data_IF_837311952591
#
_entry.id   IF_837311952591
#
_cell.length_a   1.000
_cell.length_b   1.000
_cell.length_c   1.000
_cell.angle_alpha   90.00
_cell.angle_beta   90.00
_cell.angle_gamma   90.00
#
_symmetry.space_group_name_H-M   'P 1'
#
loop_
_entity.id
_entity.type
_entity.pdbx_description
1 polymer ?
#
# COMPACT_ATOMS: atom_id res chain seq x y z
N UNK A 1 -24.63 -25.87 14.75
CA UNK A 1 -23.55 -26.36 14.52
C UNK A 1 -23.34 -26.29 13.24
N UNK A 2 -22.30 -25.72 12.64
CA UNK A 2 -22.86 -25.45 10.95
C UNK A 2 -21.46 -26.47 10.66
N UNK A 3 -21.90 -27.65 9.89
CA UNK A 3 -21.40 -28.65 9.30
C UNK A 3 -20.09 -28.47 8.61
N UNK A 4 -19.05 -28.57 9.12
CA UNK A 4 -17.62 -28.48 8.49
C UNK A 4 -18.03 -29.11 7.18
N UNK A 5 -18.04 -28.61 5.73
CA UNK A 5 -17.96 -29.25 3.99
C UNK A 5 -16.67 -30.24 4.75
N UNK A 6 -16.43 -30.93 4.18
CA UNK A 6 -15.11 -31.76 3.92
C UNK A 6 -13.92 -30.99 3.10
N UNK A 7 -12.68 -30.76 3.22
CA UNK A 7 -11.78 -30.64 2.75
C UNK A 7 -11.68 -31.19 1.57
N UNK A 8 -12.05 -29.96 0.33
CA UNK A 8 -11.65 -30.57 -1.26
C UNK A 8 -10.35 -31.06 -1.32
N UNK A 9 -10.14 -31.92 -2.26
CA UNK A 9 -8.55 -32.28 -2.74
C UNK A 9 -8.10 -30.70 -3.35
N UNK A 10 -8.79 -29.52 -3.97
CA UNK A 10 -8.31 -28.75 -4.56
C UNK A 10 -7.85 -27.28 -3.25
N UNK A 11 -8.28 -27.60 -2.20
CA UNK A 11 -8.15 -26.98 -0.84
C UNK A 11 -7.14 -27.93 -0.01
N UNK A 12 -6.94 -28.94 -0.15
CA UNK A 12 -5.38 -29.50 0.34
C UNK A 12 -4.52 -29.19 -0.77
N UNK A 13 -4.30 -29.41 -1.86
CA UNK A 13 -3.16 -28.88 -3.18
C UNK A 13 -3.11 -27.38 -2.62
N UNK A 14 -4.01 -26.71 -2.26
CA UNK A 14 -3.61 -25.10 -1.93
C UNK A 14 -2.90 -25.23 -0.90
N UNK A 15 -3.36 -26.31 0.25
CA UNK A 15 -2.97 -25.79 1.47
C UNK A 15 -1.73 -26.27 1.57
N UNK A 16 -0.98 -27.34 0.48
CA UNK A 16 0.17 -27.87 0.41
C UNK A 16 1.30 -27.04 -0.22
N UNK A 17 0.19 -25.82 -1.00
CA UNK A 17 1.27 -25.36 -2.28
C UNK A 17 1.78 -24.13 -1.36
N UNK A 18 1.17 -23.50 -0.19
CA UNK A 18 1.92 -22.69 0.71
C UNK A 18 2.75 -23.07 1.80
N UNK A 19 3.01 -24.19 2.01
CA UNK A 19 4.19 -24.84 2.93
C UNK A 19 5.47 -25.15 1.95
N UNK A 20 5.14 -24.89 0.67
CA UNK A 20 6.20 -25.37 -0.27
C UNK A 20 7.30 -23.97 -0.47
N UNK A 21 6.67 -23.27 -0.11
CA UNK A 21 7.19 -21.64 0.03
C UNK A 21 7.52 -20.51 1.16
N UNK A 22 9.10 -19.91 0.49
CA UNK A 22 9.62 -19.56 1.91
C UNK A 22 9.00 -18.25 2.25
N UNK A 23 8.52 -17.44 1.44
CA UNK A 23 7.73 -16.61 1.67
C UNK A 23 6.60 -16.96 3.21
N UNK A 24 6.46 -16.09 3.75
CA UNK A 24 5.60 -16.13 5.50
C UNK A 24 3.85 -16.18 4.49
N UNK A 25 3.16 -17.52 4.68
CA UNK A 25 1.83 -17.04 3.65
C UNK A 25 0.92 -17.63 4.83
N UNK A 26 -0.42 -17.08 4.58
CA UNK A 26 -1.39 -17.86 4.80
C UNK A 26 -2.73 -17.65 3.80
N UNK A 27 -3.52 -18.73 4.48
CA UNK A 27 -4.71 -18.63 3.79
C UNK A 27 -6.17 -18.54 4.68
N UNK A 28 -7.22 -17.49 4.44
CA UNK A 28 -8.16 -17.23 5.19
C UNK A 28 -9.46 -17.24 3.78
N UNK A 29 -10.61 -17.99 5.05
CA UNK A 29 -12.06 -18.30 4.30
C UNK A 29 -13.20 -17.07 4.95
N UNK A 30 -13.09 -16.12 3.76
CA UNK A 30 -14.06 -15.17 3.50
C UNK A 30 -15.58 -15.60 4.10
N UNK A 31 -15.97 -17.10 3.80
CA UNK A 31 -17.55 -17.21 3.99
C UNK A 31 -17.54 -17.85 5.54
N UNK A 32 -16.54 -17.97 6.29
CA UNK A 32 -16.30 -18.05 7.39
C UNK A 32 -16.57 -16.99 8.35
N UNK A 33 -17.47 -16.58 9.28
CA UNK A 33 -17.32 -15.34 10.71
C UNK A 33 -15.89 -15.30 10.99
N UNK A 34 -15.31 -13.64 10.67
CA UNK A 34 -14.47 -13.01 10.74
C UNK A 34 -13.48 -13.04 9.62
N UNK A 35 -13.74 -13.88 8.40
CA UNK A 35 -12.35 -14.37 7.52
C UNK A 35 -11.59 -15.16 8.08
N UNK A 36 -11.56 -16.05 9.11
CA UNK A 36 -10.37 -16.83 9.59
C UNK A 36 -9.39 -17.04 9.17
N UNK A 37 -8.15 -17.48 9.22
CA UNK A 37 -6.96 -17.91 9.12
C UNK A 37 -7.07 -19.70 9.06
N UNK A 38 -7.27 -20.30 7.88
CA UNK A 38 -8.27 -21.51 8.22
C UNK A 38 -5.96 -22.78 7.22
N UNK A 39 -5.53 -21.88 6.77
CA UNK A 39 -4.05 -22.44 6.37
C UNK A 39 -3.03 -21.27 6.62
N UNK A 40 -1.77 -21.81 7.44
CA UNK A 40 -0.07 -21.17 7.81
C UNK A 40 0.98 -21.65 7.47
N UNK A 41 1.65 -21.10 6.85
CA UNK A 41 2.92 -21.68 6.75
C UNK A 41 4.01 -21.86 7.56
N UNK A 42 4.81 -22.65 8.00
CA UNK A 42 6.24 -22.14 8.83
C UNK A 42 7.04 -20.80 8.74
N UNK A 43 6.53 -20.29 7.45
CA UNK A 43 7.15 -19.19 7.44
C UNK A 43 7.00 -17.78 7.72
N UNK A 44 5.34 -18.00 8.06
CA UNK A 44 4.76 -17.20 8.46
C UNK A 44 4.91 -17.43 10.42
N UNK A 45 5.13 -18.56 10.60
CA UNK A 45 4.97 -18.90 12.26
C UNK A 45 6.45 -18.26 12.74
N UNK A 46 7.47 -18.12 11.73
CA UNK A 46 8.78 -17.60 12.07
C UNK A 46 9.07 -16.29 11.96
N UNK A 47 8.31 -15.75 11.16
CA UNK A 47 7.70 -14.14 10.82
C UNK A 47 7.51 -13.37 11.98
N UNK A 48 6.15 -14.36 12.53
CA UNK A 48 5.81 -13.62 13.65
C UNK A 48 5.76 -14.04 15.25
N UNK A 49 6.40 -14.94 15.04
CA UNK A 49 7.09 -15.77 16.45
C UNK A 49 5.62 -16.54 17.43
N UNK A 50 4.34 -16.49 16.65
CA UNK A 50 3.22 -17.80 16.96
C UNK A 50 3.36 -19.01 16.59
N UNK A 51 3.01 -19.57 17.11
CA UNK A 51 2.73 -21.28 16.83
C UNK A 51 1.61 -21.36 15.76
N UNK A 52 1.45 -22.43 15.22
CA UNK A 52 0.78 -22.80 14.09
C UNK A 52 -0.87 -22.60 14.74
N UNK A 53 -0.93 -23.18 15.94
CA UNK A 53 -2.70 -23.23 16.88
C UNK A 53 -2.94 -22.36 17.39
N UNK A 54 -1.97 -21.11 17.89
CA UNK A 54 -2.13 -19.91 17.83
C UNK A 54 -2.97 -19.34 17.08
N UNK A 55 -2.53 -19.41 15.56
CA UNK A 55 -2.86 -18.74 14.87
C UNK A 55 -4.03 -19.30 13.67
N UNK A 56 -4.02 -20.22 13.47
CA UNK A 56 -5.73 -20.65 12.63
C UNK A 56 -6.83 -20.79 13.71
N UNK A 57 -7.93 -20.04 12.66
CA UNK A 57 -9.17 -20.05 13.53
C UNK A 57 -9.02 -18.09 13.77
N UNK A 58 -7.90 -17.69 13.88
CA UNK A 58 -7.92 -16.15 13.93
C UNK A 58 -7.63 -15.40 12.71
N UNK A 59 -8.47 -14.23 13.07
CA UNK A 59 -8.10 -13.05 11.65
C UNK A 59 -6.95 -12.07 11.98
N UNK A 60 -6.19 -12.48 10.49
CA UNK A 60 -4.61 -11.89 10.63
C UNK A 60 -4.75 -10.51 11.19
N UNK A 61 -5.99 -9.58 11.60
CA UNK A 61 -5.90 -8.45 12.67
C UNK A 61 -4.97 -8.97 13.71
N UNK A 62 -5.17 -9.69 14.68
CA UNK A 62 -4.10 -9.86 15.39
C UNK A 62 -2.59 -9.60 15.80
N UNK A 63 -1.92 -9.58 14.47
CA UNK A 63 -0.77 -8.49 14.42
C UNK A 63 -0.98 -7.11 14.25
N UNK A 64 -1.94 -6.57 14.14
CA UNK A 64 -2.51 -5.09 14.15
C UNK A 64 -1.75 -4.84 15.72
N UNK A 65 -1.71 -3.62 16.21
CA UNK A 65 -1.17 -2.62 17.11
C UNK A 65 -1.68 -1.23 17.45
N UNK A 66 -1.55 -0.35 18.72
CA UNK A 66 -1.38 0.75 18.18
C UNK A 66 -0.74 1.84 16.95
N UNK A 67 0.29 1.67 16.74
CA UNK A 67 1.19 1.95 15.84
C UNK A 67 0.38 1.48 14.38
N UNK A 68 -0.50 0.55 14.40
CA UNK A 68 -0.82 -0.11 12.81
C UNK A 68 -1.44 1.18 11.79
N UNK A 69 -1.50 1.37 11.02
CA UNK A 69 -1.86 2.50 10.41
C UNK A 69 -3.06 2.37 9.77
N UNK A 70 -4.07 3.03 9.79
CA UNK A 70 -5.42 2.75 9.84
C UNK A 70 -5.99 2.54 8.28
N UNK A 71 -5.34 3.58 7.60
CA UNK A 71 -5.74 3.29 6.90
C UNK A 71 -5.31 2.17 5.58
N UNK A 72 -3.98 1.51 5.68
CA UNK A 72 -3.31 0.33 5.10
C UNK A 72 -5.10 -1.06 5.23
N UNK A 73 -5.05 -1.17 7.03
CA UNK A 73 -5.94 -1.85 7.59
C UNK A 73 -7.34 -1.77 6.65
N UNK A 74 -8.11 0.09 6.58
CA UNK A 74 -8.91 0.03 5.51
C UNK A 74 -8.82 -0.47 4.22
N UNK A 75 -7.78 -0.55 3.50
CA UNK A 75 -7.68 -0.62 2.13
C UNK A 75 -7.39 -2.47 2.37
N UNK A 76 -6.64 -2.84 3.05
CA UNK A 76 -7.15 -4.78 3.07
C UNK A 76 -8.78 -5.38 3.90
N UNK A 77 -8.87 -4.15 4.27
CA UNK A 77 -10.79 -4.64 4.31
C UNK A 77 -11.34 -4.23 3.05
N UNK A 78 -11.52 -4.00 2.79
CA UNK A 78 -12.25 -2.93 1.58
C UNK A 78 -11.52 -4.26 0.38
N UNK A 79 -10.64 -4.38 -0.32
CA UNK A 79 -10.09 -5.24 -0.70
C UNK A 79 -10.78 -6.62 -0.69
N UNK A 80 -10.81 -6.92 0.96
CA UNK A 80 -11.40 -8.49 0.96
C UNK A 80 -12.97 -8.23 0.17
N UNK A 81 -13.70 -7.56 0.83
CA UNK A 81 -15.01 -7.04 0.90
C UNK A 81 -15.18 -6.61 -0.89
N UNK A 82 -14.25 -6.04 -1.66
CA UNK A 82 -14.48 -6.03 -3.01
C UNK A 82 -13.94 -7.14 -3.71
N UNK A 83 -13.75 -8.36 -2.94
CA UNK A 83 -13.09 -9.34 -3.66
C UNK A 83 -11.89 -8.96 -4.86
N UNK A 84 -10.89 -8.46 -4.31
CA UNK A 84 -10.00 -8.04 -5.09
C UNK A 84 -8.40 -8.25 -4.55
N UNK A 85 -7.42 -8.12 -5.45
CA UNK A 85 -5.98 -7.82 -4.57
C UNK A 85 -5.71 -6.65 -4.15
N UNK A 86 -5.23 -6.82 -3.27
CA UNK A 86 -3.94 -5.29 -2.25
C UNK A 86 -2.73 -5.63 -2.27
N UNK A 87 -2.28 -4.69 -1.94
CA UNK A 87 -0.58 -4.76 -1.44
C UNK A 87 -0.89 -3.18 -0.56
N UNK A 88 -0.16 -3.81 0.93
CA UNK A 88 -0.23 -3.00 1.90
C UNK A 88 1.01 -2.98 3.04
N UNK A 89 1.48 -1.85 2.97
CA UNK A 89 2.62 -2.13 3.81
C UNK A 89 2.16 -1.19 5.43
N UNK A 90 2.28 -2.03 6.31
CA UNK A 90 2.01 -1.79 7.67
C UNK A 90 2.91 -1.73 8.96
N UNK A 91 2.54 -1.55 9.98
CA UNK A 91 3.32 -1.53 11.40
C UNK A 91 2.10 -2.42 11.74
N UNK A 92 3.46 -3.80 12.22
CA UNK A 92 3.02 -5.07 12.89
C UNK A 92 3.40 -5.52 14.12
N UNK A 93 3.21 -6.30 14.93
CA UNK A 93 3.98 -6.52 16.43
C UNK A 93 3.81 -8.16 16.21
N UNK A 94 5.29 -8.82 16.20
CA UNK A 94 5.31 -10.16 16.53
C UNK A 94 4.90 -10.60 18.12
N UNK A 95 4.87 -11.90 18.62
CA UNK A 95 3.85 -12.30 19.50
C UNK A 95 4.57 -11.44 21.10
N UNK A 96 6.07 -11.20 20.41
CA UNK A 96 7.02 -10.85 21.71
C UNK A 96 6.67 -9.23 22.06
N UNK A 97 5.84 -8.70 20.96
CA UNK A 97 5.79 -7.02 21.12
C UNK A 97 6.88 -6.71 20.38
N UNK A 98 7.57 -6.83 19.92
CA UNK A 98 8.40 -6.67 18.48
C UNK A 98 7.92 -6.06 17.38
N UNK A 99 7.75 -4.83 17.38
CA UNK A 99 7.78 -4.21 15.69
C UNK A 99 8.40 -4.59 14.61
N UNK A 100 7.52 -4.49 13.27
CA UNK A 100 7.99 -4.85 12.12
C UNK A 100 6.92 -4.37 11.07
N UNK A 101 7.92 -3.65 10.24
CA UNK A 101 7.02 -3.38 9.16
C UNK A 101 6.98 -4.51 8.23
N UNK A 102 5.54 -4.72 7.92
CA UNK A 102 4.54 -5.98 7.43
C UNK A 102 4.59 -5.25 5.38
N UNK A 103 5.09 -5.81 4.63
CA UNK A 103 4.02 -5.71 3.26
C UNK A 103 3.71 -6.92 3.19
N UNK A 104 2.14 -6.83 3.15
CA UNK A 104 0.77 -7.47 3.03
C UNK A 104 0.39 -7.52 1.41
N UNK A 105 0.63 -8.83 0.69
CA UNK A 105 -0.36 -9.09 -0.16
C UNK A 105 -1.48 -9.83 0.32
N UNK A 106 -2.59 -9.56 -0.29
CA UNK A 106 -4.28 -10.91 -0.33
C UNK A 106 -4.27 -10.75 -2.03
N UNK A 107 -4.72 -12.05 -2.06
CA UNK A 107 -5.34 -12.12 -3.26
C UNK A 107 -6.45 -12.77 -3.19
N UNK A 108 -7.44 -13.01 -3.66
CA UNK A 108 -8.38 -13.97 -3.88
C UNK A 108 -8.40 -15.03 -4.51
N UNK A 109 -8.38 -16.55 -4.00
CA UNK A 109 -8.46 -17.68 -4.78
C UNK A 109 -10.17 -18.13 -5.16
N UNK A 110 -10.07 -17.94 -6.54
CA UNK A 110 -11.61 -18.90 -6.99
C UNK A 110 -11.99 -20.24 -6.97
N UNK A 111 -13.06 -20.17 -6.66
CA UNK A 111 -13.54 -21.67 -7.06
C UNK A 111 -13.71 -22.14 -8.49
N UNK A 112 -14.25 -23.04 -8.79
CA UNK A 112 -14.92 -23.41 -10.44
C UNK A 112 -15.58 -22.71 -11.12
N UNK A 113 -16.61 -21.78 -10.13
CA UNK A 113 -17.94 -21.22 -10.21
C UNK A 113 -17.31 -20.00 -10.65
N UNK A 114 -16.16 -19.45 -10.36
CA UNK A 114 -16.02 -18.31 -10.41
C UNK A 114 -15.96 -17.48 -9.02
N UNK A 115 -16.43 -17.87 -7.97
CA UNK A 115 -16.31 -16.91 -6.67
C UNK A 115 -15.36 -17.38 -5.96
N UNK A 116 -15.68 -15.99 -4.68
CA UNK A 116 -14.01 -16.29 -3.81
C UNK A 116 -14.36 -17.51 -2.99
N UNK A 117 -13.33 -18.73 -3.31
CA UNK A 117 -13.26 -19.75 -1.70
C UNK A 117 -12.48 -18.80 -1.04
N UNK A 118 -11.54 -18.70 -1.25
CA UNK A 118 -10.08 -18.37 -0.16
C UNK A 118 -9.79 -16.68 -0.51
N UNK A 119 -8.50 -16.52 0.52
CA UNK A 119 -7.97 -15.49 0.10
C UNK A 119 -6.71 -16.03 0.70
N UNK A 120 -5.44 -15.84 -0.51
CA UNK A 120 -4.05 -15.97 -0.18
C UNK A 120 -3.37 -14.65 0.45
N UNK A 121 -2.85 -14.86 1.72
CA UNK A 121 -2.26 -13.49 1.77
C UNK A 121 -0.60 -14.09 2.21
N UNK A 122 0.40 -13.00 1.74
CA UNK A 122 1.99 -13.29 1.84
C UNK A 122 2.46 -12.00 2.24
N UNK A 123 3.11 -12.36 3.07
CA UNK A 123 3.90 -11.24 4.03
C UNK A 123 5.34 -11.10 3.91
N UNK A 124 6.17 -10.10 3.97
CA UNK A 124 7.67 -9.99 4.43
C UNK A 124 8.01 -8.74 5.26
N UNK A 125 8.17 -9.10 5.72
CA UNK A 125 9.48 -7.52 6.50
C UNK A 125 10.30 -6.69 5.77
N UNK A 126 9.69 -5.58 5.34
CA UNK A 126 10.22 -4.70 4.69
C UNK A 126 11.17 -3.99 5.26
N UNK A 127 12.71 -4.22 4.55
CA UNK A 127 13.59 -3.30 4.90
C UNK A 127 13.74 -2.02 5.09
N UNK A 128 14.36 -1.24 5.82
CA UNK A 128 14.95 -0.06 6.07
C UNK A 128 14.46 0.75 4.79
N UNK A 129 15.16 0.20 3.26
CA UNK A 129 14.85 0.87 2.28
C UNK A 129 13.74 1.16 1.42
N UNK A 130 12.90 0.36 2.22
CA UNK A 130 11.38 0.12 1.00
C UNK A 130 10.70 1.05 2.18
N UNK A 131 10.90 1.06 3.44
CA UNK A 131 10.01 2.32 4.47
C UNK A 131 10.73 3.72 3.87
N UNK A 132 11.90 3.88 3.39
CA UNK A 132 12.19 4.89 3.24
C UNK A 132 11.73 5.12 2.15
N UNK A 133 11.53 4.72 0.89
CA UNK A 133 11.25 5.25 -0.46
C UNK A 133 9.44 5.50 -0.36
N UNK A 134 9.08 4.62 0.35
CA UNK A 134 6.80 4.85 0.92
C UNK A 134 6.94 5.66 1.62
N UNK A 135 7.59 6.09 2.82
CA UNK A 135 7.59 7.48 3.32
C UNK A 135 8.22 8.69 2.74
N UNK A 136 9.08 9.20 1.65
CA UNK A 136 9.28 10.01 0.91
C UNK A 136 8.28 10.26 -0.48
N UNK A 137 7.44 8.92 -0.85
CA UNK A 137 6.43 9.09 -1.38
C UNK A 137 5.36 9.78 -0.80
N UNK A 138 4.71 9.18 0.67
CA UNK A 138 3.96 9.72 1.31
C UNK A 138 4.06 11.47 1.32
N UNK A 139 5.01 11.99 1.82
CA UNK A 139 5.71 12.87 2.19
C UNK A 139 5.82 13.85 0.82
N UNK A 140 6.02 13.69 -0.38
CA UNK A 140 5.96 14.23 -1.41
C UNK A 140 4.62 13.95 -1.97
N UNK A 141 3.54 13.68 -2.10
CA UNK A 141 2.05 13.35 -2.17
C UNK A 141 1.39 14.31 -1.74
N UNK A 142 1.90 14.53 -0.05
CA UNK A 142 1.23 15.34 0.76
C UNK A 142 1.76 17.03 0.62
N UNK A 143 3.30 16.64 -0.05
CA UNK A 143 3.71 18.26 -0.12
C UNK A 143 3.08 19.15 -1.65
N UNK A 144 2.95 17.58 -2.82
CA UNK A 144 2.15 17.84 -4.03
C UNK A 144 0.13 18.65 -3.77
N UNK A 145 -0.17 18.24 -2.17
CA UNK A 145 -1.83 18.21 -1.88
C UNK A 145 -1.85 19.55 -1.49
N UNK A 146 -0.86 20.26 -0.80
CA UNK A 146 -0.50 21.15 -0.05
C UNK A 146 -0.58 22.68 -1.13
N UNK A 147 0.06 22.15 -2.21
CA UNK A 147 -0.30 23.48 -3.46
C UNK A 147 -1.59 23.62 -4.16
N UNK A 148 -1.93 25.15 -4.32
CA UNK A 148 -2.89 26.01 -4.77
C UNK A 148 -2.96 24.93 -6.80
N UNK A 149 -4.41 24.79 -6.97
CA UNK A 149 -4.00 24.45 -7.97
C UNK A 149 -3.04 25.19 -9.34
N UNK A 150 -3.42 26.42 -9.46
CA UNK A 150 -2.20 27.35 -10.19
C UNK A 150 -0.58 26.85 -10.11
N UNK A 151 -0.33 26.76 -8.48
CA UNK A 151 1.28 26.12 -8.29
C UNK A 151 1.56 24.53 -8.67
N UNK A 152 0.31 23.80 -8.64
CA UNK A 152 0.48 22.19 -9.50
C UNK A 152 0.83 22.18 -10.73
N UNK A 153 -0.19 23.31 -11.73
CA UNK A 153 -0.31 23.23 -13.21
C UNK A 153 1.48 24.05 -13.17
N UNK A 154 2.42 24.89 -12.29
CA UNK A 154 3.04 25.23 -13.15
C UNK A 154 4.57 23.87 -12.05
N UNK A 155 4.16 23.76 -11.22
CA UNK A 155 5.14 22.52 -11.24
C UNK A 155 5.12 21.45 -12.01
N UNK A 156 3.91 20.96 -12.77
CA UNK A 156 4.10 19.68 -13.92
C UNK A 156 4.74 20.59 -15.16
N UNK A 157 4.02 21.97 -15.76
CA UNK A 157 5.05 22.11 -16.43
C UNK A 157 6.70 22.05 -16.33
N UNK A 158 7.03 22.35 -15.23
CA UNK A 158 8.81 22.49 -15.06
C UNK A 158 9.11 20.95 -15.32
N UNK A 159 8.42 19.99 -14.46
CA UNK A 159 8.82 18.50 -14.62
C UNK A 159 9.10 17.93 -16.38
N UNK A 160 7.58 18.97 -17.31
CA UNK A 160 8.09 18.74 -18.29
C UNK A 160 8.97 19.53 -18.93
N UNK A 161 9.75 19.87 -18.38
CA UNK A 161 11.15 20.74 -18.93
C UNK A 161 11.14 21.84 -19.84
N UNK A 162 9.90 22.72 -19.24
CA UNK A 162 9.14 23.96 -20.21
C UNK A 162 10.12 25.31 -19.03
N UNK A 163 10.44 26.09 -19.52
CA UNK A 163 11.06 27.32 -19.80
C UNK A 163 9.50 28.43 -19.11
N UNK A 164 10.24 29.68 -18.10
CA UNK A 164 9.29 30.43 -17.93
C UNK A 164 8.01 30.78 -18.64
N UNK A 165 8.98 31.45 -19.80
CA UNK A 165 8.58 32.14 -21.46
C UNK A 165 7.31 30.97 -21.56
N UNK A 166 7.55 29.76 -21.91
CA UNK A 166 6.35 29.11 -22.26
C UNK A 166 5.40 28.92 -21.04
N UNK A 167 5.92 28.56 -20.25
CA UNK A 167 4.83 28.36 -19.23
C UNK A 167 3.84 29.41 -19.16
N UNK A 168 4.32 30.68 -19.04
CA UNK A 168 3.81 31.64 -19.02
C UNK A 168 2.61 31.84 -19.99
N UNK A 169 3.04 31.53 -21.72
CA UNK A 169 2.35 31.31 -22.55
C UNK A 169 0.82 30.39 -22.56
N UNK A 170 1.28 29.48 -21.85
CA UNK A 170 0.22 28.08 -21.64
C UNK A 170 -0.35 28.28 -20.63
N UNK A 171 -0.15 29.31 -19.58
CA UNK A 171 -1.10 29.37 -18.74
C UNK A 171 -1.88 30.92 -18.89
N UNK A 172 -1.28 31.65 -19.82
CA UNK A 172 -2.27 33.48 -20.38
C UNK A 172 -1.54 34.53 -19.52
N UNK A 173 -0.27 34.16 -18.62
CA UNK A 173 0.16 35.02 -16.91
C UNK A 173 1.04 35.22 -18.31
N UNK A 174 1.79 36.31 -17.20
CA UNK A 174 3.01 37.29 -17.78
C UNK A 174 4.66 36.01 -16.95
N UNK A 175 5.38 36.39 -17.36
CA UNK A 175 6.64 35.72 -16.68
C UNK A 175 6.80 36.14 -15.34
N UNK A 176 6.79 36.91 -15.00
CA UNK A 176 6.71 37.60 -13.92
C UNK A 176 5.59 37.01 -12.85
N UNK A 177 4.96 36.58 -13.31
CA UNK A 177 3.52 36.02 -12.20
C UNK A 177 3.95 34.25 -12.38
N UNK A 178 4.50 34.02 -13.55
CA UNK A 178 5.27 32.19 -13.51
C UNK A 178 5.98 32.29 -12.24
N UNK A 179 7.24 33.46 -12.37
CA UNK A 179 8.53 33.69 -11.15
C UNK A 179 7.92 33.00 -9.60
N UNK A 180 6.86 34.29 -9.84
CA UNK A 180 5.93 34.39 -8.23
C UNK A 180 5.27 33.16 -7.77
N UNK A 181 4.48 32.46 -8.51
CA UNK A 181 4.14 31.15 -8.61
C UNK A 181 4.59 30.25 -7.90
N UNK A 182 6.16 30.05 -8.77
CA UNK A 182 7.47 29.39 -8.60
C UNK A 182 8.04 29.33 -6.89
N UNK A 183 8.16 30.63 -6.72
CA UNK A 183 8.89 31.23 -5.31
C UNK A 183 7.97 30.50 -4.44
N UNK A 184 6.51 30.62 -3.89
CA UNK A 184 5.39 30.71 -3.35
C UNK A 184 5.76 29.02 -3.18
N UNK A 185 5.64 28.24 -4.29
CA UNK A 185 5.60 27.06 -4.42
C UNK A 185 7.00 26.24 -3.69
N UNK A 186 7.86 26.90 -4.18
CA UNK A 186 9.20 26.39 -3.36
C UNK A 186 8.92 26.40 -2.07
N UNK A 187 8.80 27.65 -1.47
CA UNK A 187 8.15 27.94 -0.38
C UNK A 187 7.33 27.08 0.88
N UNK A 188 6.09 27.16 0.11
CA UNK A 188 5.29 25.66 0.39
C UNK A 188 5.39 24.53 0.69
N UNK A 189 6.41 23.92 -0.40
CA UNK A 189 7.04 22.58 -0.27
C UNK A 189 8.72 22.49 0.46
N UNK A 190 9.01 23.67 1.09
CA UNK A 190 10.06 23.98 2.49
C UNK A 190 11.32 23.41 1.88
N UNK A 191 11.51 23.74 -0.04
CA UNK A 191 12.98 23.67 -0.42
C UNK A 191 13.66 24.70 -0.92
N UNK A 192 15.05 24.33 -1.19
CA UNK A 192 15.68 25.95 -1.78
C UNK A 192 15.81 25.86 -3.10
N UNK A 193 15.38 24.56 -4.10
CA UNK A 193 15.26 24.68 -5.41
C UNK A 193 14.57 23.81 -6.41
N UNK A 194 13.92 24.52 -7.62
CA UNK A 194 13.40 23.88 -8.41
C UNK A 194 13.79 22.25 -8.39
N UNK A 195 14.93 21.99 -9.03
CA UNK A 195 15.42 20.43 -9.05
C UNK A 195 14.45 19.75 -8.09
N UNK A 196 14.66 20.48 -6.67
CA UNK A 196 13.63 19.78 -5.27
C UNK A 196 12.65 19.34 -5.93
N UNK A 197 11.74 20.37 -6.14
CA UNK A 197 10.74 20.76 -6.01
C UNK A 197 10.17 19.81 -6.96
N UNK A 198 10.94 19.48 -8.04
CA UNK A 198 10.44 18.77 -9.63
C UNK A 198 10.68 17.64 -9.04
N UNK A 199 11.74 16.99 -8.41
CA UNK A 199 11.91 15.64 -7.27
C UNK A 199 10.76 15.07 -6.77
N UNK A 200 10.04 16.26 -5.98
CA UNK A 200 8.92 15.96 -5.34
C UNK A 200 7.65 15.32 -5.96
N UNK A 201 7.48 16.60 -7.30
CA UNK A 201 6.58 16.21 -8.14
C UNK A 201 6.66 15.00 -8.55
N UNK A 202 7.87 14.26 -9.08
CA UNK A 202 8.23 12.93 -9.59
C UNK A 202 7.66 11.96 -8.55
N UNK A 203 8.05 11.91 -7.39
CA UNK A 203 8.28 10.87 -6.40
C UNK A 203 6.61 11.08 -6.06
N UNK A 204 5.98 11.85 -6.30
CA UNK A 204 4.49 12.05 -5.67
C UNK A 204 3.51 11.61 -7.00
N UNK A 205 4.15 11.28 -8.04
CA UNK A 205 3.57 10.54 -9.11
C UNK A 205 2.36 11.54 -9.82
N UNK A 206 2.85 13.07 -9.76
CA UNK A 206 1.93 14.06 -9.95
C UNK A 206 1.90 14.11 -12.11
N UNK A 207 0.55 13.85 -12.10
CA UNK A 207 0.51 13.94 -13.49
C UNK A 207 0.45 15.66 -13.90
N UNK A 208 0.45 16.07 -15.73
CA UNK A 208 0.27 17.26 -15.79
C UNK A 208 -1.22 16.82 -16.49
N UNK A 209 -1.76 17.59 -15.72
CA UNK A 209 -3.42 17.70 -16.29
C UNK A 209 -3.32 19.13 -17.26
N UNK A 210 -4.04 18.90 -18.56
CA UNK A 210 -4.23 20.28 -19.01
C UNK A 210 -5.37 20.11 -19.07
N UNK A 211 -6.40 20.01 -17.91
CA UNK A 211 -7.79 20.52 -17.78
C UNK A 211 -8.06 21.50 -16.73
N UNK A 212 -6.80 21.71 -16.08
CA UNK A 212 -7.76 21.75 -14.79
C UNK A 212 -6.89 24.20 -15.03
#
# INVERSE_FOLDING_TARGET
MVASSPISLADQELFASIELTPIAAVVTDPRRPDNPIVAVNDAFCRLTGYQREEIVGRNCRFLAGEGTEPYARALLRDAVREKRPALAQMLNYRKDGTAFRNLVMIAPVLDPDGEVAYFLGSQMEAGEGLHLLDSRRRAAAAGVASLTPRQRQVLGYMMAGFRNKQIAGFLEIDEKTVKMHRAAMLARLGVPSSAQAIRIGVEADLEISADD
#
